data_IF_357977891096
#
_entry.id   IF_357977891096
#
_cell.length_a   1.000
_cell.length_b   1.000
_cell.length_c   1.000
_cell.angle_alpha   90.00
_cell.angle_beta   90.00
_cell.angle_gamma   90.00
#
_symmetry.space_group_name_H-M   'P 1'
#
loop_
_entity.id
_entity.type
_entity.pdbx_description
1 polymer ?
#
# COMPACT_ATOMS: atom_id res chain seq x y z
N UNK A 1 -20.82 -14.64 -8.04
CA UNK A 1 -19.25 -14.12 -7.48
C UNK A 1 -19.43 -14.51 -6.20
N UNK A 2 -18.55 -15.20 -5.37
CA UNK A 2 -18.02 -15.10 -3.98
C UNK A 2 -17.10 -14.04 -3.88
N UNK A 3 -17.71 -13.46 -2.48
CA UNK A 3 -17.28 -12.26 -1.78
C UNK A 3 -15.66 -12.54 -2.10
N UNK A 4 -14.74 -11.24 -2.45
CA UNK A 4 -13.41 -11.76 -2.15
C UNK A 4 -12.75 -10.92 -0.66
N UNK A 5 -13.03 -12.06 0.10
CA UNK A 5 -12.77 -11.98 1.80
C UNK A 5 -11.56 -11.51 2.21
N UNK A 6 -10.45 -12.07 1.25
CA UNK A 6 -8.94 -12.04 1.51
C UNK A 6 -8.12 -11.52 0.37
N UNK A 7 -7.19 -10.47 0.64
CA UNK A 7 -6.43 -9.95 -0.57
C UNK A 7 -5.04 -10.51 -1.06
N UNK A 8 -4.14 -9.83 -0.25
CA UNK A 8 -2.60 -10.42 -0.32
C UNK A 8 -2.19 -11.25 0.63
N UNK A 9 -1.02 -11.89 0.73
CA UNK A 9 -0.67 -12.63 1.47
C UNK A 9 0.95 -12.17 1.63
N UNK A 10 1.50 -12.44 3.09
CA UNK A 10 2.99 -11.88 3.43
C UNK A 10 3.52 -12.54 3.72
N UNK A 11 4.92 -13.43 3.21
CA UNK A 11 5.62 -14.39 3.56
C UNK A 11 6.27 -13.51 4.83
N UNK A 12 6.55 -14.25 6.11
CA UNK A 12 6.95 -13.70 7.30
C UNK A 12 8.58 -14.05 7.14
N UNK A 13 9.46 -13.92 8.18
CA UNK A 13 10.44 -14.42 8.54
C UNK A 13 10.83 -15.61 9.17
N UNK A 14 9.70 -16.06 9.88
CA UNK A 14 8.97 -17.64 10.85
C UNK A 14 8.76 -18.07 9.91
N UNK A 15 8.47 -17.83 8.57
CA UNK A 15 8.12 -18.91 7.50
C UNK A 15 6.56 -19.36 7.55
N UNK A 16 5.76 -18.67 8.19
CA UNK A 16 4.38 -18.62 7.96
C UNK A 16 3.94 -17.17 7.37
N UNK A 17 2.98 -17.25 6.02
CA UNK A 17 2.17 -16.63 5.43
C UNK A 17 1.21 -15.86 5.94
N UNK A 18 0.98 -14.81 6.41
CA UNK A 18 -0.31 -14.27 7.01
C UNK A 18 -1.07 -13.19 5.87
N UNK A 19 -2.57 -13.58 6.30
CA UNK A 19 -3.35 -12.93 4.94
C UNK A 19 -4.35 -11.80 5.64
N UNK A 20 -4.33 -10.25 5.66
CA UNK A 20 -5.16 -9.76 6.58
C UNK A 20 -6.57 -9.38 5.81
N UNK A 21 -7.42 -9.27 6.80
CA UNK A 21 -8.82 -9.41 6.06
C UNK A 21 -9.22 -8.23 4.53
N UNK A 22 -9.64 -8.20 4.11
CA UNK A 22 -10.38 -7.14 2.87
C UNK A 22 -11.60 -7.13 2.80
N UNK A 23 -11.85 -8.12 2.68
CA UNK A 23 -13.23 -8.22 2.61
C UNK A 23 -13.74 -7.08 1.69
N UNK A 24 -14.78 -7.58 0.27
CA UNK A 24 -15.25 -6.03 -0.47
C UNK A 24 -16.59 -6.15 0.11
N UNK A 25 -16.91 -6.99 0.47
CA UNK A 25 -18.97 -7.34 1.00
C UNK A 25 -19.00 -7.38 2.40
N UNK A 26 -18.28 -8.24 3.00
CA UNK A 26 -18.56 -8.60 4.50
C UNK A 26 -17.91 -8.22 5.26
N UNK A 27 -18.01 -7.65 6.62
CA UNK A 27 -16.78 -7.22 7.30
C UNK A 27 -16.65 -8.65 7.94
N UNK A 28 -15.18 -8.60 8.05
CA UNK A 28 -14.17 -9.77 8.44
C UNK A 28 -13.13 -9.34 9.67
N UNK A 29 -13.40 -9.79 10.29
CA UNK A 29 -13.05 -9.13 12.12
C UNK A 29 -11.35 -10.65 12.66
N UNK A 30 -11.16 -11.27 11.42
CA UNK A 30 -9.92 -12.12 11.75
C UNK A 30 -8.88 -12.28 10.75
N UNK A 31 -7.68 -12.19 10.87
CA UNK A 31 -6.88 -12.73 9.96
C UNK A 31 -6.63 -13.74 9.56
N UNK A 32 -5.98 -14.50 8.44
CA UNK A 32 -5.27 -15.97 8.43
C UNK A 32 -3.91 -15.70 8.58
N UNK A 33 -3.36 -16.85 9.52
CA UNK A 33 -2.26 -17.13 9.18
C UNK A 33 -1.84 -18.96 8.92
N UNK A 34 -0.91 -19.28 7.68
CA UNK A 34 -0.88 -20.38 7.59
C UNK A 34 0.70 -20.51 7.67
N UNK A 35 0.23 -22.20 7.27
CA UNK A 35 1.70 -23.06 7.60
C UNK A 35 1.85 -23.79 5.90
N UNK A 36 3.03 -23.43 5.48
CA UNK A 36 3.38 -23.98 4.08
C UNK A 36 3.43 -25.08 4.49
N UNK A 37 4.04 -25.76 5.36
CA UNK A 37 4.84 -26.95 5.19
C UNK A 37 3.58 -27.93 5.58
N UNK A 38 2.52 -28.07 6.33
CA UNK A 38 1.58 -28.39 6.74
C UNK A 38 0.03 -27.72 5.90
N UNK A 39 0.18 -27.27 5.61
CA UNK A 39 -1.26 -26.16 4.75
C UNK A 39 -2.35 -26.10 5.95
N UNK A 40 -1.88 -26.21 6.95
CA UNK A 40 -2.87 -25.35 8.49
C UNK A 40 -3.13 -24.27 8.59
N UNK A 41 -4.54 -24.22 8.49
CA UNK A 41 -4.79 -22.53 8.54
C UNK A 41 -5.36 -22.32 9.50
N UNK A 42 -4.92 -21.30 10.84
CA UNK A 42 -5.71 -20.53 11.55
C UNK A 42 -6.00 -19.10 11.56
N UNK A 43 -6.70 -19.03 12.95
CA UNK A 43 -7.37 -17.54 12.48
C UNK A 43 -6.82 -16.83 13.61
N UNK A 44 -6.62 -15.17 13.28
CA UNK A 44 -6.21 -14.56 14.64
C UNK A 44 -6.97 -13.60 14.56
N UNK A 45 -7.66 -13.98 15.71
CA UNK A 45 -8.67 -12.86 16.28
C UNK A 45 -8.43 -11.09 16.38
N UNK A 46 -8.93 -10.14 15.46
CA UNK A 46 -8.72 -8.76 15.40
C UNK A 46 -9.70 -7.98 15.89
N UNK A 47 -9.33 -6.62 16.51
CA UNK A 47 -10.03 -5.87 17.55
C UNK A 47 -10.98 -5.60 16.80
N UNK A 48 -11.37 -4.87 15.57
CA UNK A 48 -11.82 -3.94 14.38
C UNK A 48 -13.24 -3.48 14.29
N UNK A 49 -13.80 -2.82 13.85
CA UNK A 49 -14.85 -2.04 13.29
C UNK A 49 -15.32 -2.59 12.35
N UNK A 50 -16.67 -2.34 11.71
CA UNK A 50 -17.35 -3.33 11.03
C UNK A 50 -16.89 -2.58 9.38
N UNK A 51 -15.48 -2.25 8.96
CA UNK A 51 -15.13 -1.39 7.50
C UNK A 51 -14.86 -3.01 6.22
N UNK A 52 -15.19 -2.74 5.28
CA UNK A 52 -14.76 -3.49 4.25
C UNK A 52 -13.46 -2.99 3.89
N UNK A 53 -12.49 -3.75 3.21
CA UNK A 53 -11.10 -3.09 2.17
C UNK A 53 -10.19 -2.70 3.44
N UNK A 54 -9.78 -3.50 4.66
CA UNK A 54 -9.26 -2.77 5.52
C UNK A 54 -8.01 -2.82 5.47
N UNK A 55 -6.71 -3.75 5.00
CA UNK A 55 -5.37 -4.09 4.76
C UNK A 55 -5.02 -4.73 3.27
N UNK A 56 -3.71 -4.12 3.18
CA UNK A 56 -3.92 -4.86 1.83
C UNK A 56 -1.95 -4.99 1.85
N UNK A 57 -1.25 -5.11 1.08
CA UNK A 57 0.37 -5.94 1.43
C UNK A 57 0.77 -5.40 3.29
N UNK A 58 1.38 -6.60 3.07
CA UNK A 58 2.59 -6.64 4.55
C UNK A 58 3.70 -6.42 4.33
N UNK A 59 4.06 -5.19 5.40
CA UNK A 59 5.76 -5.30 5.15
C UNK A 59 6.36 -5.84 6.20
N UNK A 60 7.31 -6.70 5.95
CA UNK A 60 8.16 -7.69 7.21
C UNK A 60 9.19 -6.59 7.85
N UNK A 61 9.69 -7.13 8.91
CA UNK A 61 10.29 -6.01 9.84
C UNK A 61 10.71 -6.84 11.00
N UNK A 62 11.93 -7.48 10.94
CA UNK A 62 11.87 -8.29 11.97
C UNK A 62 11.51 -9.27 12.43
N UNK A 63 10.49 -9.43 13.54
CA UNK A 63 9.27 -10.19 13.73
C UNK A 63 8.01 -9.61 13.72
N UNK A 64 7.93 -8.60 13.32
CA UNK A 64 6.60 -8.12 12.91
C UNK A 64 6.30 -7.42 11.61
N UNK A 65 5.07 -7.81 11.38
CA UNK A 65 4.33 -7.51 9.86
C UNK A 65 3.17 -6.30 10.23
N UNK A 66 3.85 -5.39 9.24
CA UNK A 66 3.01 -3.88 9.21
C UNK A 66 2.29 -4.38 7.91
N UNK A 67 0.62 -3.85 7.83
CA UNK A 67 -0.25 -3.66 7.44
C UNK A 67 -1.19 -3.01 7.06
N UNK A 68 -0.01 -1.51 6.29
CA UNK A 68 -0.79 -0.44 6.26
C UNK A 68 -2.65 -0.08 5.70
N UNK A 69 -3.19 0.88 6.47
CA UNK A 69 -4.39 1.23 6.38
C UNK A 69 -4.95 1.42 5.15
N UNK A 70 -6.03 0.67 4.20
CA UNK A 70 -6.69 1.00 3.26
C UNK A 70 -7.55 1.57 3.43
N UNK A 71 -8.85 1.27 3.94
CA UNK A 71 -9.81 1.68 4.47
C UNK A 71 -9.92 1.83 5.98
N UNK A 72 -9.15 1.33 6.78
CA UNK A 72 -9.23 1.49 8.55
C UNK A 72 -8.16 2.51 8.72
N UNK A 73 -8.30 3.35 9.62
CA UNK A 73 -7.58 4.25 10.66
C UNK A 73 -6.32 3.82 11.20
N UNK A 74 -6.22 2.45 11.45
CA UNK A 74 -5.05 1.87 11.68
C UNK A 74 -4.18 1.55 11.52
N UNK A 75 -2.99 1.10 10.75
CA UNK A 75 -1.85 0.14 10.54
C UNK A 75 -2.01 -1.10 11.82
N UNK A 76 -2.47 -2.35 11.17
CA UNK A 76 -2.22 -3.33 11.91
C UNK A 76 -0.82 -3.55 12.01
N UNK A 77 -0.40 -4.03 13.53
CA UNK A 77 0.99 -4.48 13.68
C UNK A 77 0.79 -6.43 14.25
N UNK A 78 1.60 -7.40 13.37
CA UNK A 78 1.26 -8.28 14.01
C UNK A 78 2.77 -8.69 14.52
N UNK A 79 2.77 -9.27 15.60
CA UNK A 79 4.01 -10.19 15.99
C UNK A 79 4.12 -11.45 15.15
N UNK A 80 5.12 -11.73 14.89
CA UNK A 80 5.29 -13.24 14.15
C UNK A 80 5.75 -14.56 15.25
N UNK A 81 6.01 -13.76 16.76
CA UNK A 81 6.61 -14.87 17.50
C UNK A 81 5.88 -15.17 18.62
N UNK A 82 4.42 -14.86 18.45
CA UNK A 82 3.49 -15.13 19.45
C UNK A 82 1.69 -14.59 18.81
N UNK A 83 1.78 -14.17 17.37
CA UNK A 83 0.98 -13.38 16.94
C UNK A 83 -0.18 -12.67 17.49
N UNK A 84 0.09 -11.88 18.30
CA UNK A 84 -0.48 -10.51 19.06
C UNK A 84 -0.26 -9.46 17.89
N UNK A 85 -1.41 -8.65 18.60
CA UNK A 85 -1.88 -7.60 17.36
C UNK A 85 -1.53 -6.39 17.84
N UNK A 86 -1.06 -5.48 17.51
CA UNK A 86 -1.41 -4.30 17.36
C UNK A 86 -1.78 -2.87 16.37
N UNK A 87 -2.39 -1.76 17.05
CA UNK A 87 -2.92 -0.60 16.04
C UNK A 87 -2.10 0.45 16.46
N UNK A 88 -1.27 0.95 15.50
CA UNK A 88 -1.20 2.42 14.91
C UNK A 88 -1.77 3.48 14.65
N UNK A 89 -2.81 4.38 15.25
CA UNK A 89 -3.60 5.34 14.72
C UNK A 89 -3.19 6.07 13.66
N UNK A 90 -3.69 6.09 12.76
CA UNK A 90 -3.11 7.48 11.69
C UNK A 90 -4.49 8.47 11.62
N UNK A 91 -3.71 9.67 11.78
CA UNK A 91 -4.88 10.12 12.56
C UNK A 91 -5.38 11.33 11.16
N UNK A 92 -5.17 11.24 9.90
CA UNK A 92 -5.69 11.56 8.28
C UNK A 92 -6.75 10.50 8.46
N UNK A 93 -7.74 10.97 7.69
CA UNK A 93 -9.02 10.21 7.61
C UNK A 93 -8.97 9.80 6.31
N UNK A 94 -9.57 9.37 5.55
CA UNK A 94 -9.45 8.81 4.05
C UNK A 94 -9.89 7.37 3.87
N UNK A 95 -10.56 6.99 2.53
CA UNK A 95 -10.25 5.51 2.06
C UNK A 95 -9.71 5.08 1.05
N UNK A 96 -9.53 3.93 0.96
CA UNK A 96 -7.94 3.61 0.10
C UNK A 96 -7.09 4.07 0.22
N UNK A 97 -6.44 4.35 1.05
CA UNK A 97 -5.10 5.78 1.53
C UNK A 97 -3.87 4.73 0.81
N UNK A 98 -3.46 3.60 1.53
CA UNK A 98 -2.19 3.04 1.06
C UNK A 98 -2.65 1.43 0.41
N UNK A 99 -1.46 1.09 -0.53
CA UNK A 99 -1.35 -0.12 -0.74
C UNK A 99 -0.13 -0.90 -0.42
N UNK A 100 1.05 0.20 -0.96
CA UNK A 100 2.10 -0.52 -0.49
C UNK A 100 3.01 0.19 0.14
N UNK A 101 4.07 -0.18 0.53
CA UNK A 101 5.00 0.51 1.51
C UNK A 101 6.45 0.07 1.03
N UNK A 102 7.50 0.93 1.66
CA UNK A 102 8.99 0.29 1.46
C UNK A 102 9.51 0.77 3.00
N UNK A 103 10.52 -0.07 3.12
CA UNK A 103 11.69 0.47 4.46
C UNK A 103 12.44 0.89 3.82
N UNK A 104 12.87 1.83 4.66
CA UNK A 104 13.87 2.87 4.38
C UNK A 104 14.83 3.17 5.65
N UNK A 105 16.06 3.34 6.02
CA UNK A 105 16.89 3.53 6.93
C UNK A 105 15.63 3.83 8.33
N UNK A 106 14.81 1.99 8.66
CA UNK A 106 14.08 2.38 10.12
C UNK A 106 13.06 2.63 9.80
N UNK A 107 12.53 3.04 9.06
CA UNK A 107 11.21 4.00 8.59
C UNK A 107 10.77 3.03 7.67
N UNK A 108 9.39 3.30 7.47
CA UNK A 108 8.23 2.47 6.58
C UNK A 108 7.86 3.77 5.97
N UNK A 109 7.86 4.11 4.53
CA UNK A 109 7.36 5.11 3.95
C UNK A 109 5.89 4.24 2.97
N UNK A 110 4.76 5.04 2.54
CA UNK A 110 3.98 4.39 1.53
C UNK A 110 3.07 6.26 1.19
N UNK A 111 3.51 5.88 -0.50
CA UNK A 111 2.67 6.70 -1.16
C UNK A 111 1.47 6.73 -1.04
N UNK A 112 0.62 7.63 -1.09
CA UNK A 112 -0.95 7.60 -1.33
C UNK A 112 -1.33 7.10 -2.53
N UNK A 113 -2.52 6.23 -2.29
CA UNK A 113 -3.37 5.71 -3.79
C UNK A 113 -4.45 6.80 -3.87
N UNK A 114 -5.81 6.32 -2.68
CA UNK A 114 -6.40 7.47 -2.72
C UNK A 114 -7.56 6.38 -3.38
N UNK A 115 -8.08 5.70 -3.52
CA UNK A 115 -8.92 4.76 -4.30
C UNK A 115 -10.54 5.55 -4.50
N UNK A 116 -10.67 5.60 -3.30
CA UNK A 116 -12.66 5.90 -3.23
C UNK A 116 -12.69 7.39 -2.59
N UNK A 117 -11.54 8.22 -2.08
CA UNK A 117 -11.60 9.28 -1.42
C UNK A 117 -10.23 10.34 -2.40
N UNK A 118 -9.83 11.04 -2.67
CA UNK A 118 -8.75 12.17 -2.65
C UNK A 118 -7.90 11.86 -1.62
N UNK A 119 -6.60 11.45 -1.72
CA UNK A 119 -5.73 11.34 -0.45
C UNK A 119 -4.49 11.12 -0.65
N UNK A 120 -3.71 12.43 -0.29
CA UNK A 120 -2.33 13.23 -0.84
C UNK A 120 -1.65 12.96 0.04
N UNK A 121 -1.51 12.39 1.26
CA UNK A 121 -0.62 12.18 2.28
C UNK A 121 0.47 11.19 2.08
N UNK A 122 1.86 11.49 2.19
CA UNK A 122 2.59 10.30 2.18
C UNK A 122 2.85 9.53 3.99
N UNK A 123 3.05 8.76 4.12
CA UNK A 123 2.88 8.24 5.06
C UNK A 123 4.62 7.75 5.48
N UNK A 124 4.97 8.04 6.63
CA UNK A 124 6.42 8.16 7.27
C UNK A 124 5.87 7.63 8.62
N UNK A 125 6.50 6.45 9.23
CA UNK A 125 6.66 5.48 10.28
C UNK A 125 7.85 5.12 10.45
N UNK A 126 7.95 5.56 11.71
CA UNK A 126 9.22 5.53 12.62
C UNK A 126 8.71 4.00 13.09
N UNK A 127 9.97 2.94 12.71
CA UNK A 127 9.51 1.27 13.28
C UNK A 127 10.22 0.94 14.41
N UNK A 128 11.18 2.07 15.39
CA UNK A 128 11.65 1.36 16.56
C UNK A 128 10.35 2.84 17.95
N UNK A 129 9.72 4.09 17.13
CA UNK A 129 8.98 4.47 18.17
C UNK A 129 7.85 4.29 17.70
N UNK A 130 7.29 4.01 16.97
CA UNK A 130 6.02 3.87 16.63
C UNK A 130 5.53 5.61 15.92
N UNK A 131 6.21 6.06 16.23
CA UNK A 131 6.06 7.76 15.70
C UNK A 131 5.44 7.55 13.95
N UNK A 132 4.36 8.65 13.76
CA UNK A 132 4.03 8.91 12.36
C UNK A 132 3.86 10.05 11.82
N UNK A 133 4.89 10.48 10.93
CA UNK A 133 4.68 12.13 10.16
C UNK A 133 4.04 11.54 8.72
N UNK A 134 2.81 12.43 8.46
CA UNK A 134 2.30 12.07 7.51
C UNK A 134 2.86 13.81 6.69
N UNK A 135 3.33 13.67 5.43
CA UNK A 135 3.71 15.06 5.02
C UNK A 135 2.43 15.01 3.45
N UNK A 136 1.67 16.10 3.23
CA UNK A 136 0.87 16.27 2.07
C UNK A 136 1.81 16.48 1.14
N UNK A 137 1.38 16.11 0.19
CA UNK A 137 1.77 16.30 -1.48
C UNK A 137 0.73 17.24 -1.88
N UNK A 138 1.23 18.56 -2.50
CA UNK A 138 0.96 19.39 -3.85
C UNK A 138 1.06 18.90 -4.97
N UNK A 139 -0.11 18.00 -5.26
CA UNK A 139 -0.57 17.86 -6.44
C UNK A 139 -0.90 18.51 -7.31
N UNK A 140 -0.66 18.31 -9.04
CA UNK A 140 -1.31 19.10 -10.02
C UNK A 140 -2.50 18.83 -9.63
N UNK A 141 -3.32 17.76 -9.40
CA UNK A 141 -4.27 17.60 -9.68
C UNK A 141 -4.69 16.01 -8.65
N UNK A 142 -6.12 16.47 -7.26
CA UNK A 142 -6.37 15.71 -6.71
C UNK A 142 -7.09 14.88 -6.71
N UNK A 143 -6.92 14.06 -7.80
CA UNK A 143 -7.44 12.50 -8.21
C UNK A 143 -7.22 11.06 -7.63
N UNK A 144 -8.19 10.18 -7.34
CA UNK A 144 -7.80 8.90 -6.74
C UNK A 144 -7.01 7.95 -7.85
N UNK A 145 -6.52 6.63 -6.73
CA UNK A 145 -5.58 5.60 -7.44
C UNK A 145 -4.74 6.08 -8.38
N UNK A 146 -4.05 7.23 -7.98
CA UNK A 146 -2.54 7.64 -8.06
C UNK A 146 -1.49 6.89 -8.20
N UNK A 147 -0.73 5.85 -7.66
CA UNK A 147 0.52 5.33 -7.58
C UNK A 147 -0.03 3.78 -7.15
N UNK A 148 -0.26 2.66 -8.10
CA UNK A 148 -0.73 1.34 -7.05
C UNK A 148 0.76 1.30 -7.03
N UNK A 149 1.73 1.12 -7.89
CA UNK A 149 2.59 -0.19 -7.59
C UNK A 149 3.84 1.36 -7.50
N UNK A 150 4.77 0.82 -6.64
CA UNK A 150 5.72 1.93 -6.00
C UNK A 150 7.15 0.56 -6.11
N UNK A 151 8.08 1.60 -6.65
CA UNK A 151 9.23 0.99 -5.93
C UNK A 151 10.40 1.66 -5.56
N UNK A 152 11.24 0.92 -4.66
CA UNK A 152 12.39 1.73 -3.77
C UNK A 152 13.61 1.24 -4.50
N UNK A 153 14.21 2.25 -5.00
CA UNK A 153 15.96 2.16 -5.30
C UNK A 153 16.78 3.08 -4.86
N UNK A 154 17.65 3.38 -4.04
CA UNK A 154 18.45 4.24 -3.52
C UNK A 154 17.89 5.31 -2.84
N UNK A 155 16.96 4.68 -1.83
CA UNK A 155 16.33 5.91 -0.95
C UNK A 155 15.42 6.58 -2.00
N UNK A 156 15.51 6.48 -3.17
CA UNK A 156 14.17 7.01 -3.69
C UNK A 156 12.86 6.37 -4.19
N UNK A 157 11.74 6.47 -3.68
CA UNK A 157 10.49 5.96 -4.21
C UNK A 157 9.95 5.66 -5.17
N UNK A 158 9.82 5.48 -6.31
CA UNK A 158 9.28 5.56 -7.74
C UNK A 158 7.91 5.10 -7.72
N UNK A 159 7.11 6.14 -7.57
CA UNK A 159 5.33 5.41 -8.49
C UNK A 159 4.85 5.93 -9.65
N UNK A 160 4.65 4.72 -10.51
CA UNK A 160 4.15 4.85 -11.47
C UNK A 160 2.74 5.19 -11.48
N UNK A 161 1.95 6.03 -12.36
CA UNK A 161 0.67 6.35 -12.89
C UNK A 161 0.07 4.84 -13.08
N UNK A 162 -1.61 4.66 -12.25
CA UNK A 162 -1.90 3.12 -12.96
C UNK A 162 -3.20 4.04 -13.98
N UNK A 163 -2.99 2.87 -14.96
CA UNK A 163 -3.52 3.11 -16.09
C UNK A 163 -4.79 1.83 -16.68
N UNK A 164 -6.17 2.34 -16.12
CA UNK A 164 -6.98 1.66 -16.27
C UNK A 164 -8.47 1.68 -16.96
N UNK A 165 -8.49 3.54 -17.03
CA UNK A 165 -9.46 4.33 -18.08
C UNK A 165 -8.78 5.37 -18.19
N UNK A 166 -9.14 5.56 -20.03
CA UNK A 166 -8.48 7.07 -20.67
C UNK A 166 -9.30 8.19 -20.16
N UNK A 167 -10.01 7.65 -19.35
CA UNK A 167 -10.85 9.09 -18.86
C UNK A 167 -10.62 9.35 -17.67
N UNK A 168 -10.26 8.54 -16.89
CA UNK A 168 -9.95 8.88 -15.48
C UNK A 168 -8.72 8.59 -14.72
N UNK A 169 -7.20 8.51 -15.41
CA UNK A 169 -6.26 8.08 -15.00
C UNK A 169 -5.47 9.43 -14.53
N UNK A 170 -4.46 8.81 -13.58
CA UNK A 170 -3.29 9.65 -12.86
C UNK A 170 -2.15 9.85 -14.20
N UNK A 171 -2.20 11.10 -14.77
CA UNK A 171 -0.93 11.02 -15.60
C UNK A 171 0.54 11.06 -14.96
N UNK A 172 0.69 11.23 -13.94
CA UNK A 172 2.20 11.84 -12.88
C UNK A 172 2.66 10.88 -12.56
N UNK A 173 4.11 10.45 -12.44
CA UNK A 173 4.38 9.45 -12.18
C UNK A 173 5.51 10.87 -10.88
N UNK A 174 5.61 9.73 -9.40
CA UNK A 174 6.53 10.60 -8.47
C UNK A 174 7.64 9.75 -8.35
N UNK A 175 8.73 10.92 -8.07
CA UNK A 175 10.22 10.23 -7.89
C UNK A 175 10.06 11.06 -5.97
N UNK A 176 9.84 10.19 -4.97
CA UNK A 176 10.26 10.54 -3.43
C UNK A 176 11.47 10.08 -2.66
N UNK A 177 11.89 11.02 -2.33
CA UNK A 177 13.58 10.97 -1.97
C UNK A 177 13.14 10.67 -0.49
N UNK A 178 13.23 9.64 0.22
CA UNK A 178 13.03 9.16 1.46
C UNK A 178 14.17 9.81 2.34
N UNK A 179 15.59 10.28 2.29
CA UNK A 179 16.67 10.85 3.01
C UNK A 179 15.75 12.72 3.30
N UNK A 180 15.91 13.16 2.24
CA UNK A 180 15.02 14.49 2.28
C UNK A 180 13.79 15.11 2.22
N UNK A 181 12.86 13.95 2.07
CA UNK A 181 11.52 14.28 1.91
C UNK A 181 11.02 15.02 0.67
N UNK A 182 11.73 15.36 0.04
CA UNK A 182 11.74 15.91 -1.22
C UNK A 182 11.18 15.35 -2.49
N UNK A 183 10.12 15.82 -3.11
CA UNK A 183 9.96 15.23 -4.27
C UNK A 183 9.34 15.47 -5.66
N UNK A 184 9.57 15.01 -6.73
CA UNK A 184 9.22 15.61 -8.19
C UNK A 184 7.96 14.56 -8.77
N UNK A 185 7.13 15.50 -9.16
CA UNK A 185 6.01 15.35 -9.84
C UNK A 185 6.33 15.91 -11.59
N UNK A 186 6.18 14.82 -12.39
CA UNK A 186 6.49 14.15 -13.63
C UNK A 186 5.42 13.46 -14.48
N UNK A 187 4.94 14.68 -15.21
CA UNK A 187 3.41 14.66 -16.23
C UNK A 187 4.11 13.45 -17.84
N UNK A 188 3.53 12.56 -17.57
CA UNK A 188 3.68 11.29 -18.31
C UNK A 188 2.31 11.54 -19.62
N UNK A 189 1.67 11.93 -19.99
CA UNK A 189 0.67 12.45 -21.05
C UNK A 189 1.47 12.24 -21.93
N UNK A 190 2.18 13.13 -22.53
CA UNK A 190 3.28 13.21 -23.77
C UNK A 190 3.31 11.52 -24.25
N UNK A 191 3.81 10.88 -23.11
CA UNK A 191 4.03 9.49 -23.67
C UNK A 191 2.90 8.14 -24.46
N UNK A 192 1.84 9.10 -23.80
CA UNK A 192 0.15 8.07 -23.80
C UNK A 192 -0.36 8.55 -25.44
N UNK A 193 -0.06 9.46 -25.73
CA UNK A 193 -0.24 10.47 -26.79
C UNK A 193 -0.09 9.49 -28.02
N UNK A 194 1.17 8.92 -27.95
CA UNK A 194 1.81 7.48 -28.91
C UNK A 194 1.19 6.28 -28.96
N UNK A 195 -0.05 6.33 -28.14
CA UNK A 195 -0.14 5.15 -28.57
C UNK A 195 -1.56 4.61 -29.45
N UNK A 196 -2.25 5.51 -29.68
CA UNK A 196 -3.50 6.12 -30.47
C UNK A 196 -3.14 5.54 -31.86
N UNK A 197 -2.32 5.45 -32.78
CA UNK A 197 -1.93 4.90 -34.26
C UNK A 197 -1.25 3.56 -33.65
N UNK A 198 -1.98 2.93 -35.19
CA UNK A 198 -1.57 1.76 -35.18
C UNK A 198 0.10 0.91 -35.68
N UNK A 199 0.72 1.78 -35.28
CA UNK A 199 2.00 1.00 -35.12
C UNK A 199 3.12 0.81 -33.97
N UNK A 200 2.93 -0.40 -33.49
CA UNK A 200 4.02 -0.89 -32.77
C UNK A 200 5.26 -1.19 -33.93
N UNK A 201 6.09 0.17 -34.20
CA UNK A 201 7.34 -0.22 -34.61
C UNK A 201 8.45 -0.31 -33.37
N UNK A 202 9.03 -1.21 -33.12
CA UNK A 202 10.11 -1.70 -31.97
C UNK A 202 10.87 -0.36 -32.33
N UNK A 203 11.07 0.49 -31.53
CA UNK A 203 11.83 1.53 -30.86
C UNK A 203 12.93 0.94 -29.94
N UNK A 204 13.75 0.48 -30.13
CA UNK A 204 14.89 -0.08 -29.35
C UNK A 204 14.67 0.72 -28.27
N UNK A 205 14.64 0.60 -27.30
CA UNK A 205 15.57 1.69 -25.99
C UNK A 205 17.22 1.14 -26.46
N UNK A 206 18.12 2.67 -26.82
CA UNK A 206 19.06 2.88 -27.04
C UNK A 206 19.61 3.91 -25.17
#
# INVERSE_FOLDING_TARGET
MTPQAFSYATLSNNGFIYVPPFGLTESIDYMLKMDPATYQITKIQLNVNSSCEKWQHGIVYRNKIYFLPYNEENILVVNTDNDSVEYIKVEQPGKGKYIQGHIYRNKIYALPYGEHDPYDYVLKLDLDSHEIELQELKLPRTDCKKWHTTQLLDGVIYGLPRGEDWENYFPYRIHYDCTTSNYEIIDMSPLWLDYDTETFTNKKFT
#
